data_IF_812383000032
#
_entry.id   IF_812383000032
#
_cell.length_a   1.000
_cell.length_b   1.000
_cell.length_c   1.000
_cell.angle_alpha   90.00
_cell.angle_beta   90.00
_cell.angle_gamma   90.00
#
_symmetry.space_group_name_H-M   'P 1'
#
loop_
_entity.id
_entity.type
_entity.pdbx_description
1 polymer ?
#
# COMPACT_ATOMS: atom_id res chain seq x y z
N UNK A 1 15.56 0.74 27.99
CA UNK A 1 14.66 1.51 26.59
C UNK A 1 14.64 3.22 26.79
N UNK A 2 15.25 3.68 25.62
CA UNK A 2 14.80 5.13 25.87
C UNK A 2 13.44 5.67 25.63
N UNK A 3 12.79 6.10 26.92
CA UNK A 3 11.49 6.13 26.68
C UNK A 3 11.09 7.50 26.94
N UNK A 4 12.05 8.53 26.43
CA UNK A 4 12.34 9.86 26.05
C UNK A 4 11.75 10.20 24.65
N UNK A 5 11.50 8.95 23.53
CA UNK A 5 11.64 9.73 22.40
C UNK A 5 12.41 10.29 21.41
N UNK A 6 13.28 10.89 21.62
CA UNK A 6 14.33 11.70 21.24
C UNK A 6 15.45 10.48 19.95
N UNK A 7 15.69 9.64 20.96
CA UNK A 7 16.13 8.86 19.70
C UNK A 7 15.12 8.60 18.40
N UNK A 8 14.25 8.38 18.73
CA UNK A 8 12.99 8.11 17.26
C UNK A 8 13.05 9.33 16.35
N UNK A 9 13.05 10.07 17.06
CA UNK A 9 12.54 11.99 16.72
C UNK A 9 13.75 12.11 15.98
N UNK A 10 15.70 11.73 16.49
CA UNK A 10 16.42 12.11 16.33
C UNK A 10 16.79 11.35 14.28
N UNK A 11 16.53 10.24 14.63
CA UNK A 11 16.47 9.05 13.75
C UNK A 11 15.30 9.31 12.67
N UNK A 12 14.10 9.84 12.90
CA UNK A 12 13.36 10.35 12.01
C UNK A 12 13.96 11.54 11.07
N UNK A 13 14.41 12.73 11.76
CA UNK A 13 15.19 13.75 11.40
C UNK A 13 16.51 13.23 10.34
N UNK A 14 17.19 12.53 10.72
CA UNK A 14 18.21 12.13 9.99
C UNK A 14 17.97 11.51 8.46
N UNK A 15 16.83 11.02 8.97
CA UNK A 15 16.06 9.76 7.45
C UNK A 15 15.92 11.05 6.64
N UNK A 16 14.93 12.14 7.07
CA UNK A 16 14.33 12.73 6.31
C UNK A 16 15.33 13.95 5.60
N UNK A 17 16.56 13.87 6.48
CA UNK A 17 17.70 14.88 5.31
C UNK A 17 18.32 14.15 5.10
N UNK A 18 18.61 12.82 5.06
CA UNK A 18 18.90 11.84 3.93
C UNK A 18 17.92 11.88 2.86
N UNK A 19 16.71 11.63 3.08
CA UNK A 19 15.83 11.86 1.86
C UNK A 19 15.63 12.81 0.58
N UNK A 20 16.05 14.41 1.47
CA UNK A 20 16.32 15.54 0.89
C UNK A 20 17.79 15.03 0.08
N UNK A 21 18.67 14.83 0.73
CA UNK A 21 20.42 15.22 0.11
C UNK A 21 19.81 14.23 -1.19
N UNK A 22 19.24 12.80 -1.11
CA UNK A 22 18.84 11.91 -2.23
C UNK A 22 18.36 12.84 -3.55
N UNK A 23 17.14 13.01 -2.98
CA UNK A 23 16.19 13.92 -3.72
C UNK A 23 16.44 14.67 -4.72
N UNK A 24 17.74 15.98 -4.16
CA UNK A 24 18.66 16.92 -4.65
C UNK A 24 19.72 16.61 -5.75
N UNK A 25 20.05 15.12 -5.21
CA UNK A 25 21.28 14.56 -6.35
C UNK A 25 20.27 14.00 -7.17
N UNK A 26 19.27 13.44 -7.21
CA UNK A 26 18.41 13.24 -8.64
C UNK A 26 17.86 14.01 -9.12
N UNK A 27 17.31 15.65 -8.79
CA UNK A 27 17.01 16.47 -9.34
C UNK A 27 18.05 17.06 -10.33
N UNK A 28 19.23 16.65 -10.14
CA UNK A 28 20.41 17.14 -11.33
C UNK A 28 20.20 15.59 -12.64
N UNK A 29 19.82 14.78 -12.53
CA UNK A 29 19.91 13.71 -13.28
C UNK A 29 18.47 13.85 -14.44
N UNK A 30 17.49 14.65 -14.05
CA UNK A 30 16.25 14.11 -14.61
C UNK A 30 16.55 15.47 -15.69
N UNK A 31 15.89 15.46 -17.08
CA UNK A 31 16.28 16.88 -17.97
C UNK A 31 14.92 17.59 -17.94
N UNK A 32 13.78 16.93 -17.12
CA UNK A 32 12.61 17.81 -17.22
C UNK A 32 11.44 17.19 -15.91
N UNK A 33 11.07 17.94 -15.02
CA UNK A 33 10.05 18.04 -14.28
C UNK A 33 9.38 17.14 -14.73
N UNK A 34 8.50 16.76 -15.76
CA UNK A 34 7.53 15.92 -16.50
C UNK A 34 8.14 15.00 -16.24
N UNK A 35 8.72 14.48 -16.64
CA UNK A 35 9.95 12.99 -16.19
C UNK A 35 9.95 12.34 -15.07
N UNK A 36 10.24 13.56 -14.08
CA UNK A 36 10.53 13.22 -12.99
C UNK A 36 9.06 12.89 -12.38
N UNK A 37 8.18 13.93 -12.38
CA UNK A 37 6.30 13.64 -11.99
C UNK A 37 5.50 12.29 -12.36
N UNK A 38 6.14 11.50 -13.81
CA UNK A 38 5.54 10.39 -14.48
C UNK A 38 5.88 9.38 -13.82
N UNK A 39 7.09 9.42 -13.53
CA UNK A 39 8.28 8.34 -12.76
C UNK A 39 8.00 8.29 -11.45
N UNK A 40 7.82 9.46 -10.42
CA UNK A 40 7.08 9.30 -9.25
C UNK A 40 5.75 8.55 -9.53
N UNK A 41 4.95 9.30 -10.12
CA UNK A 41 3.43 9.11 -10.01
C UNK A 41 3.34 7.49 -10.56
N UNK A 42 3.97 6.96 -11.58
CA UNK A 42 4.59 5.31 -11.97
C UNK A 42 4.61 4.67 -11.13
N UNK A 43 5.63 4.76 -10.04
CA UNK A 43 6.42 4.35 -9.20
C UNK A 43 5.22 3.87 -8.05
N UNK A 44 4.24 4.96 -7.47
CA UNK A 44 3.47 4.94 -6.63
C UNK A 44 2.17 4.49 -7.18
N UNK A 45 1.87 4.26 -8.20
CA UNK A 45 0.28 3.68 -8.84
C UNK A 45 0.94 2.17 -8.93
N UNK A 46 2.01 1.81 -9.03
CA UNK A 46 2.31 0.56 -9.97
C UNK A 46 2.43 -0.20 -8.50
N UNK A 47 3.03 0.68 -7.21
CA UNK A 47 3.30 -0.25 -5.45
C UNK A 47 2.02 -0.48 -4.82
N UNK A 48 0.61 0.83 -5.14
CA UNK A 48 -0.40 0.66 -4.47
C UNK A 48 -1.48 -0.33 -5.46
N UNK A 49 -1.46 -0.48 -6.22
CA UNK A 49 -2.18 -1.39 -7.37
C UNK A 49 -2.02 -2.48 -6.91
N UNK A 50 -0.51 -3.04 -6.01
CA UNK A 50 -0.72 -4.12 -5.73
C UNK A 50 -1.21 -4.81 -4.47
N UNK A 51 -1.03 -3.11 -3.21
CA UNK A 51 -1.90 -3.16 -2.59
C UNK A 51 -3.48 -3.33 -2.25
N UNK A 52 -4.27 -2.92 -3.35
CA UNK A 52 -5.51 -2.98 -3.80
C UNK A 52 -5.96 -4.35 -3.90
N UNK A 53 -4.70 -5.07 -5.32
CA UNK A 53 -5.00 -6.16 -5.48
C UNK A 53 -4.91 -6.87 -4.32
N UNK A 54 -3.86 -6.55 -3.40
CA UNK A 54 -3.95 -7.97 -2.41
C UNK A 54 -5.54 -7.83 -1.86
N UNK A 55 -6.36 -7.13 -1.55
CA UNK A 55 -7.46 -6.88 -0.76
C UNK A 55 -8.57 -7.42 -1.50
N UNK A 56 -8.43 -7.68 -2.98
CA UNK A 56 -9.81 -7.94 -3.83
C UNK A 56 -9.52 -9.80 -3.90
N UNK A 57 -8.53 -10.69 -3.70
CA UNK A 57 -7.78 -11.89 -3.61
C UNK A 57 -7.50 -12.75 -2.85
N UNK A 58 -8.09 -14.02 -2.14
CA UNK A 58 -7.61 -14.48 -1.23
C UNK A 58 -6.67 -15.24 -1.85
N UNK A 59 -6.29 -15.58 -3.07
CA UNK A 59 -4.82 -15.89 -3.58
C UNK A 59 -3.32 -15.31 -3.08
N UNK A 60 -2.99 -13.74 -3.37
CA UNK A 60 -2.12 -13.35 -3.36
C UNK A 60 -1.35 -13.62 -2.10
N UNK A 61 -0.31 -14.60 -2.36
CA UNK A 61 0.93 -14.60 -1.39
C UNK A 61 1.98 -13.87 -0.47
N UNK A 62 2.40 -13.47 0.43
CA UNK A 62 3.32 -12.53 0.93
C UNK A 62 4.89 -12.05 -0.33
N UNK A 63 4.98 -13.42 -0.98
CA UNK A 63 6.21 -13.50 -1.87
C UNK A 63 5.19 -12.49 -3.05
N UNK A 64 4.26 -12.98 -3.50
CA UNK A 64 3.65 -12.76 -4.45
C UNK A 64 3.52 -10.69 -4.47
N UNK A 65 2.90 -10.06 -3.22
CA UNK A 65 3.12 -8.90 -2.94
C UNK A 65 5.06 -8.52 -3.16
N UNK A 66 6.10 -8.52 -2.33
CA UNK A 66 6.73 -8.39 -2.94
C UNK A 66 7.68 -8.47 -4.10
N UNK A 67 7.78 -9.87 -5.17
CA UNK A 67 8.01 -9.89 -6.07
C UNK A 67 6.86 -8.71 -7.27
N UNK A 68 5.84 -8.37 -6.64
CA UNK A 68 5.47 -7.65 -7.05
C UNK A 68 5.69 -6.08 -7.34
N UNK A 69 6.11 -5.81 -6.01
CA UNK A 69 6.64 -4.66 -5.66
C UNK A 69 8.34 -4.14 -6.81
N UNK A 70 8.88 -5.52 -6.56
CA UNK A 70 10.43 -5.64 -7.07
C UNK A 70 10.37 -5.40 -8.35
N UNK A 71 9.81 -6.44 -9.25
CA UNK A 71 9.70 -6.35 -10.22
C UNK A 71 8.53 -5.17 -11.03
N UNK A 72 8.10 -4.60 -10.26
CA UNK A 72 7.41 -3.27 -10.89
C UNK A 72 8.46 -2.18 -10.86
N UNK A 73 9.25 -1.58 -9.36
CA UNK A 73 10.13 -1.08 -9.50
C UNK A 73 11.34 -1.27 -10.37
N UNK A 74 12.03 -2.56 -10.34
CA UNK A 74 13.30 -2.26 -11.48
C UNK A 74 12.81 -2.10 -13.04
N UNK A 75 11.15 -2.46 -12.61
CA UNK A 75 10.50 -2.52 -14.13
C UNK A 75 10.72 -1.19 -14.60
N UNK A 76 10.47 -0.16 -13.56
CA UNK A 76 10.31 1.15 -14.23
C UNK A 76 11.53 1.96 -14.41
N UNK A 77 12.66 1.31 -13.42
CA UNK A 77 13.80 1.70 -13.45
C UNK A 77 14.89 1.31 -14.29
N UNK A 78 14.58 0.30 -15.42
CA UNK A 78 14.95 -0.20 -16.27
C UNK A 78 14.43 0.15 -17.57
N UNK A 79 13.20 0.65 -17.85
CA UNK A 79 12.89 1.07 -18.91
C UNK A 79 13.13 2.00 -18.93
N UNK A 80 13.19 3.16 -17.67
CA UNK A 80 13.82 4.62 -17.81
C UNK A 80 15.02 5.17 -18.47
N UNK A 81 16.24 4.16 -17.69
CA UNK A 81 17.08 4.09 -18.61
C UNK A 81 17.50 3.42 -19.90
N UNK A 82 16.82 2.90 -20.18
CA UNK A 82 16.32 2.21 -21.60
C UNK A 82 15.90 3.63 -22.56
N UNK A 83 14.77 3.86 -22.08
CA UNK A 83 14.53 5.78 -22.54
C UNK A 83 15.59 6.56 -22.76
N UNK A 84 16.16 6.63 -21.74
CA UNK A 84 17.78 7.11 -21.88
C UNK A 84 18.99 7.19 -23.18
N UNK A 85 18.57 6.14 -23.30
CA UNK A 85 19.73 5.32 -24.83
C UNK A 85 18.45 5.49 -25.88
N UNK A 86 17.73 5.57 -26.11
CA UNK A 86 16.46 6.12 -27.43
C UNK A 86 16.04 4.37 -27.48
N UNK A 87 16.64 3.36 -26.64
CA UNK A 87 15.69 2.06 -27.09
C UNK A 87 14.07 1.95 -26.84
N UNK A 88 13.35 2.67 -26.93
CA UNK A 88 12.19 2.77 -26.56
C UNK A 88 11.16 2.72 -27.96
N UNK A 89 12.08 2.64 -28.80
CA UNK A 89 11.47 2.96 -30.39
C UNK A 89 10.40 2.15 -30.85
N UNK A 90 10.12 1.11 -29.71
CA UNK A 90 9.41 -0.36 -30.63
C UNK A 90 8.21 0.31 -29.72
N UNK A 91 8.30 1.13 -28.66
CA UNK A 91 6.51 1.26 -28.08
C UNK A 91 5.81 2.26 -28.92
N UNK A 92 4.96 1.99 -28.87
CA UNK A 92 3.95 3.28 -29.44
C UNK A 92 4.21 4.12 -29.28
N UNK A 93 3.73 4.95 -30.02
CA UNK A 93 4.53 7.04 -30.28
C UNK A 93 3.27 7.29 -29.39
N UNK A 94 1.96 7.25 -29.08
CA UNK A 94 0.95 7.87 -28.51
C UNK A 94 1.53 7.41 -26.91
N UNK A 95 1.86 6.32 -26.87
CA UNK A 95 2.30 5.45 -25.37
C UNK A 95 3.28 6.74 -24.48
N UNK A 96 4.70 6.29 -25.79
CA UNK A 96 5.65 7.38 -25.39
C UNK A 96 5.67 8.69 -25.03
N UNK A 97 4.64 9.37 -25.66
CA UNK A 97 4.49 10.68 -26.15
C UNK A 97 3.67 11.48 -24.93
N UNK A 98 2.82 10.19 -24.31
CA UNK A 98 1.60 10.58 -22.75
C UNK A 98 2.83 10.69 -21.64
N UNK A 99 3.90 9.89 -21.89
CA UNK A 99 4.78 9.60 -20.63
C UNK A 99 4.18 8.59 -19.34
N UNK A 100 3.16 7.99 -19.91
CA UNK A 100 2.14 6.85 -19.35
C UNK A 100 2.94 5.84 -19.34
N UNK A 101 3.91 5.53 -20.45
CA UNK A 101 4.87 4.10 -20.97
C UNK A 101 5.66 3.62 -19.52
N UNK A 102 5.98 4.04 -18.75
CA UNK A 102 6.48 3.84 -17.66
C UNK A 102 5.51 3.40 -16.59
N UNK A 103 4.20 4.11 -16.62
CA UNK A 103 3.59 3.39 -15.18
C UNK A 103 2.54 1.86 -16.22
N UNK A 104 2.40 2.13 -17.20
CA UNK A 104 2.25 0.78 -17.79
C UNK A 104 3.07 -0.61 -17.97
N UNK A 105 4.04 -0.37 -18.40
CA UNK A 105 4.99 -1.13 -18.15
C UNK A 105 5.63 -1.37 -16.84
N UNK A 106 5.38 -0.55 -16.04
CA UNK A 106 5.27 -1.15 -14.55
C UNK A 106 4.71 -2.12 -13.81
N UNK A 107 3.40 -1.20 -14.30
CA UNK A 107 2.15 -2.13 -13.79
C UNK A 107 1.86 -3.57 -14.64
N UNK A 108 2.21 -3.64 -15.71
CA UNK A 108 1.88 -4.73 -16.39
C UNK A 108 3.26 -5.56 -15.80
N UNK A 109 4.75 -5.54 -14.89
CA UNK A 109 5.75 -6.23 -14.93
C UNK A 109 5.32 -6.62 -13.07
N UNK A 110 4.66 -5.50 -12.44
CA UNK A 110 3.70 -5.99 -11.33
C UNK A 110 2.90 -7.14 -11.27
N UNK A 111 2.11 -6.91 -12.44
CA UNK A 111 1.22 -8.01 -12.81
C UNK A 111 2.46 -9.32 -13.18
N UNK A 112 3.18 -9.48 -13.77
CA UNK A 112 3.67 -10.64 -13.80
C UNK A 112 4.74 -10.97 -12.95
N UNK A 113 5.28 -9.94 -11.61
CA UNK A 113 5.37 -10.43 -10.50
C UNK A 113 4.64 -11.30 -9.31
N UNK A 114 3.08 -10.38 -9.67
CA UNK A 114 2.16 -11.29 -9.00
C UNK A 114 1.69 -12.98 -9.27
N UNK A 115 2.09 -12.79 -10.64
CA UNK A 115 1.63 -14.58 -10.86
C UNK A 115 2.52 -15.59 -10.80
N UNK A 116 3.78 -14.82 -10.82
CA UNK A 116 5.17 -15.41 -10.16
C UNK A 116 5.15 -15.84 -8.63
N UNK A 117 4.97 -14.56 -7.77
CA UNK A 117 4.87 -15.20 -6.37
C UNK A 117 3.25 -15.92 -6.29
N UNK A 118 2.08 -15.69 -6.80
CA UNK A 118 1.31 -17.34 -6.80
C UNK A 118 1.96 -18.49 -6.77
N UNK A 119 2.25 -18.64 -8.41
CA UNK A 119 2.92 -19.50 -8.77
C UNK A 119 4.10 -20.67 -7.75
N UNK A 120 5.26 -19.87 -7.26
CA UNK A 120 6.13 -19.98 -6.19
C UNK A 120 6.12 -19.76 -4.83
N UNK A 121 4.79 -19.12 -4.39
CA UNK A 121 4.58 -18.86 -3.24
C UNK A 121 3.62 -19.65 -2.41
N UNK A 122 3.48 -19.78 -1.29
CA UNK A 122 2.45 -20.70 -0.05
C UNK A 122 1.77 -19.96 0.16
N UNK A 123 -0.25 -20.37 0.21
CA UNK A 123 -0.86 -19.17 0.15
C UNK A 123 -0.90 -19.12 1.44
N UNK A 124 -1.20 -17.89 2.18
CA UNK A 124 -1.67 -17.66 3.68
C UNK A 124 -2.35 -19.19 4.43
N UNK A 125 -1.68 -19.85 5.41
CA UNK A 125 -2.40 -20.93 6.51
C UNK A 125 -4.24 -20.36 6.39
N UNK A 126 -4.95 -21.27 6.67
CA UNK A 126 -5.92 -21.56 7.25
C UNK A 126 -6.20 -20.22 8.46
N UNK A 127 -5.93 -20.70 8.86
CA UNK A 127 -5.57 -20.32 10.22
C UNK A 127 -5.85 -18.68 10.26
N UNK A 128 -4.99 -18.01 9.16
CA UNK A 128 -4.49 -16.82 8.77
C UNK A 128 -6.04 -16.07 8.17
N UNK A 129 -6.43 -16.92 7.26
CA UNK A 129 -7.69 -16.05 6.07
C UNK A 129 -8.98 -16.53 7.47
N UNK A 130 -8.51 -17.58 8.07
CA UNK A 130 -10.19 -17.52 9.46
C UNK A 130 -10.38 -16.74 10.10
N UNK A 131 -8.75 -15.93 10.11
CA UNK A 131 -9.41 -14.61 10.78
C UNK A 131 -10.07 -13.26 10.22
N UNK A 132 -9.99 -13.15 9.25
CA UNK A 132 -10.47 -12.28 8.21
C UNK A 132 -11.89 -12.52 7.95
N UNK A 133 -12.34 -14.41 7.82
CA UNK A 133 -13.58 -14.78 7.45
C UNK A 133 -14.35 -14.18 8.54
N UNK A 134 -14.19 -14.45 9.93
CA UNK A 134 -15.16 -14.93 11.07
C UNK A 134 -15.28 -14.49 12.10
N UNK A 135 -13.61 -14.06 13.25
CA UNK A 135 -13.35 -13.19 14.45
C UNK A 135 -13.27 -12.34 14.05
N UNK A 136 -12.35 -11.73 13.50
CA UNK A 136 -11.97 -10.10 13.55
C UNK A 136 -13.16 -9.15 13.00
N UNK A 137 -14.06 -9.21 12.16
CA UNK A 137 -15.00 -8.46 12.17
C UNK A 137 -16.52 -8.69 12.65
N UNK A 138 -16.87 -10.02 13.67
CA UNK A 138 -17.92 -10.01 14.71
C UNK A 138 -17.77 -9.13 15.78
N UNK A 139 -16.93 -8.47 16.07
CA UNK A 139 -16.88 -7.68 16.96
C UNK A 139 -17.37 -6.34 17.08
N UNK A 140 -17.84 -6.22 15.01
CA UNK A 140 -18.58 -4.44 15.06
C UNK A 140 -20.16 -5.14 15.19
N UNK A 141 -21.03 -6.31 15.24
CA UNK A 141 -22.17 -6.60 15.77
C UNK A 141 -22.46 -6.70 17.04
N UNK A 142 -21.26 -7.80 17.96
CA UNK A 142 -20.96 -7.59 19.22
C UNK A 142 -21.16 -6.06 20.04
N UNK A 143 -19.97 -5.64 19.15
CA UNK A 143 -19.81 -4.29 20.12
C UNK A 143 -21.51 -3.69 19.84
N UNK A 144 -22.46 -3.52 18.70
CA UNK A 144 -23.95 -2.73 18.54
C UNK A 144 -24.44 -3.54 19.70
N UNK A 145 -24.59 -4.73 19.66
CA UNK A 145 -25.25 -5.19 21.03
C UNK A 145 -25.14 -5.32 22.22
N UNK A 146 -23.67 -4.79 22.02
CA UNK A 146 -23.45 -4.37 23.86
C UNK A 146 -24.00 -2.83 24.40
N UNK A 147 -23.84 -2.15 23.10
CA UNK A 147 -23.85 -0.59 22.94
C UNK A 147 -25.67 -0.94 23.18
N UNK A 148 -26.41 -1.31 22.65
CA UNK A 148 -27.99 -1.84 23.05
C UNK A 148 -28.45 -2.23 24.43
N UNK A 149 -27.39 -3.15 24.79
CA UNK A 149 -27.94 -3.50 26.63
C UNK A 149 -27.62 -2.53 26.77
N UNK A 150 -26.44 -1.62 27.13
CA UNK A 150 -26.32 -0.68 27.85
C UNK A 150 -27.38 0.50 28.09
N UNK A 151 -27.24 0.78 26.79
CA UNK A 151 -28.78 1.68 26.40
C UNK A 151 -30.28 1.87 27.22
N UNK A 152 -30.02 0.05 27.49
CA UNK A 152 -31.50 -0.41 27.46
C UNK A 152 -31.49 -0.45 29.38
N UNK A 153 -29.76 -0.66 30.04
CA UNK A 153 -30.10 -0.78 30.98
C UNK A 153 -29.75 0.77 31.79
N UNK A 154 -29.05 1.09 31.41
CA UNK A 154 -29.20 3.10 31.66
C UNK A 154 -30.59 3.44 31.31
N UNK A 155 -31.63 3.33 30.55
CA UNK A 155 -32.98 3.65 30.89
C UNK A 155 -33.66 3.01 31.40
N UNK A 156 -33.73 2.32 31.99
CA UNK A 156 -34.76 1.03 33.34
C UNK A 156 -33.71 1.81 34.53
N UNK A 157 -32.37 1.80 34.75
CA UNK A 157 -32.18 2.85 35.83
C UNK A 157 -32.96 4.21 36.29
N UNK A 158 -32.80 4.86 34.81
CA UNK A 158 -33.35 6.55 34.91
C UNK A 158 -34.87 6.11 35.37
N UNK A 159 -35.65 5.07 34.64
CA UNK A 159 -36.82 4.32 34.97
C UNK A 159 -37.32 4.37 36.63
N UNK A 160 -36.09 3.69 37.42
CA UNK A 160 -36.07 3.01 38.36
C UNK A 160 -35.85 4.28 39.34
N UNK A 161 -34.97 5.11 39.10
CA UNK A 161 -34.56 6.56 39.73
C UNK A 161 -35.99 7.60 39.60
N UNK A 162 -36.43 7.14 38.53
CA UNK A 162 -38.03 8.63 38.82
C UNK A 162 -39.00 7.99 39.05
N UNK A 163 -39.13 6.91 39.89
CA UNK A 163 -40.30 6.18 40.85
C UNK A 163 -40.00 7.19 42.27
N UNK A 164 -40.91 8.47 42.74
CA UNK A 164 -40.52 8.60 43.65
C UNK A 164 -41.13 7.49 44.72
N UNK A 165 -40.28 6.92 45.58
CA UNK A 165 -40.54 6.18 46.86
C UNK A 165 -41.80 6.79 47.52
N UNK A 166 -42.64 6.28 47.91
CA UNK A 166 -43.85 6.33 48.40
C UNK A 166 -43.54 6.31 49.63
#
# INVERSE_FOLDING_TARGET
>A
YDVSGQARLNTGRAVTAGFIGISLLWAFEFPGLFDMYFLSSALISATTAVATFSAFSKKPTTLSAYLAIIFGTVGIFLFFFLGKYEMLGWLPAWLTNSGLAYGVIGLALSIVGIFVGIAFGRPPSDRVLARYDGDYYSGRREMYELNQQLKQEEKKEREAAAVPSA
#
